data_IF_489532663091
#
_entry.id   IF_489532663091
#
_cell.length_a   1.000
_cell.length_b   1.000
_cell.length_c   1.000
_cell.angle_alpha   90.00
_cell.angle_beta   90.00
_cell.angle_gamma   90.00
#
_symmetry.space_group_name_H-M   'P 1'
#
loop_
_entity.id
_entity.type
_entity.pdbx_description
1 polymer ?
#
# COMPACT_ATOMS: atom_id res chain seq x y z
N UNK A 1 -3.76 53.40 41.16
CA UNK A 1 -3.02 52.79 39.77
C UNK A 1 -3.28 51.18 39.90
N UNK A 2 -4.45 51.55 38.99
CA UNK A 2 -5.03 50.28 38.85
C UNK A 2 -4.31 49.33 37.61
N UNK A 3 -3.78 47.98 38.35
CA UNK A 3 -3.23 46.76 37.61
C UNK A 3 -4.00 45.89 37.28
N UNK A 4 -4.56 46.31 35.68
CA UNK A 4 -4.98 45.15 34.60
C UNK A 4 -5.14 44.16 34.16
N UNK A 5 -5.12 43.28 34.92
CA UNK A 5 -5.09 41.85 35.12
C UNK A 5 -5.82 41.37 33.78
N UNK A 6 -5.57 40.81 32.49
CA UNK A 6 -5.67 40.79 31.00
C UNK A 6 -5.80 39.18 31.34
N UNK A 7 -6.74 38.38 31.31
CA UNK A 7 -7.08 37.50 31.42
C UNK A 7 -6.64 36.64 29.77
N UNK A 8 -5.45 36.26 29.33
CA UNK A 8 -6.35 35.19 28.12
C UNK A 8 -6.23 34.12 28.30
N UNK A 9 -7.99 34.59 27.59
CA UNK A 9 -8.39 33.01 27.60
C UNK A 9 -8.10 32.51 26.29
N UNK A 10 -6.99 31.84 25.85
CA UNK A 10 -6.34 30.48 25.08
C UNK A 10 -7.98 30.09 25.04
N UNK A 11 -8.46 30.35 23.62
CA UNK A 11 -8.79 29.31 22.99
C UNK A 11 -8.51 28.20 22.13
N UNK A 12 -8.67 26.74 22.46
CA UNK A 12 -8.55 25.66 22.83
C UNK A 12 -9.51 25.07 21.40
N UNK A 13 -9.34 26.21 20.16
CA UNK A 13 -9.23 25.93 19.29
C UNK A 13 -8.94 24.42 18.27
N UNK A 14 -9.23 23.06 18.80
CA UNK A 14 -8.91 21.82 18.24
C UNK A 14 -9.46 21.87 17.42
N UNK A 15 -9.33 22.37 15.95
CA UNK A 15 -9.22 21.95 14.88
C UNK A 15 -8.81 20.10 14.50
N UNK A 16 -9.97 19.55 14.19
CA UNK A 16 -9.69 18.29 14.09
C UNK A 16 -9.45 18.47 12.67
N UNK A 17 -8.13 18.34 12.25
CA UNK A 17 -7.14 18.23 11.26
C UNK A 17 -8.37 17.18 9.91
N UNK A 18 -8.95 17.61 9.08
CA UNK A 18 -9.79 16.78 8.29
C UNK A 18 -8.49 15.88 7.45
N UNK A 19 -8.52 14.86 7.91
CA UNK A 19 -7.59 13.67 7.03
C UNK A 19 -7.73 13.22 5.75
N UNK A 20 -7.23 14.38 5.24
CA UNK A 20 -7.25 14.45 3.39
C UNK A 20 -7.15 13.13 3.10
N UNK A 21 -7.73 12.43 2.32
CA UNK A 21 -7.97 11.01 1.39
C UNK A 21 -6.68 10.89 0.74
N UNK A 22 -5.73 9.90 1.22
CA UNK A 22 -4.76 10.23 -0.12
C UNK A 22 -5.17 9.89 -1.94
N UNK A 23 -4.56 10.31 -2.59
CA UNK A 23 -4.68 10.12 -3.80
C UNK A 23 -4.09 8.57 -4.23
N UNK A 24 -3.01 7.83 -3.29
CA UNK A 24 -3.34 6.54 -3.91
C UNK A 24 -4.30 5.19 -3.70
N UNK A 25 -5.22 5.86 -2.91
CA UNK A 25 -6.61 4.65 -2.86
C UNK A 25 -7.08 5.21 -3.98
N UNK A 26 -6.93 5.92 -4.84
CA UNK A 26 -8.26 5.89 -6.32
C UNK A 26 -6.69 5.72 -7.36
N UNK A 27 -5.74 5.49 -7.46
CA UNK A 27 -4.76 5.39 -8.02
C UNK A 27 -3.31 4.81 -7.79
N UNK A 28 -3.22 3.69 -7.73
CA UNK A 28 -2.23 2.68 -6.95
C UNK A 28 -0.74 3.66 -7.98
N UNK A 29 0.04 4.05 -7.84
CA UNK A 29 1.17 4.45 -8.43
C UNK A 29 1.38 3.19 -9.07
N UNK A 30 2.05 3.89 -10.48
CA UNK A 30 2.55 2.89 -11.36
C UNK A 30 4.43 3.32 -11.87
N UNK A 31 5.03 2.80 -11.44
CA UNK A 31 6.29 2.70 -12.25
C UNK A 31 6.85 2.04 -13.12
N UNK A 32 8.09 2.15 -13.35
CA UNK A 32 8.91 1.30 -14.12
C UNK A 32 10.18 0.77 -13.38
N UNK A 33 10.27 1.12 -12.05
CA UNK A 33 11.08 0.65 -11.30
C UNK A 33 10.50 0.26 -9.91
N UNK A 34 9.61 -0.16 -10.15
CA UNK A 34 8.47 0.13 -8.55
C UNK A 34 7.59 -0.96 -8.61
N UNK A 35 7.04 -1.58 -8.12
CA UNK A 35 5.69 -2.42 -7.78
C UNK A 35 4.73 -1.96 -6.54
N UNK A 36 3.95 -1.56 -6.70
CA UNK A 36 3.16 -0.83 -5.42
C UNK A 36 1.79 -1.87 -5.52
N UNK A 37 1.27 -2.44 -4.24
CA UNK A 37 0.15 -2.93 -4.32
C UNK A 37 -0.96 -1.89 -2.93
N UNK A 38 -1.99 -2.35 -3.08
CA UNK A 38 -2.68 -1.34 -1.78
C UNK A 38 -3.23 -2.69 -0.84
N UNK A 39 -3.16 -2.78 -0.07
CA UNK A 39 -4.08 -3.73 1.34
C UNK A 39 -5.15 -3.22 2.05
N UNK A 40 -6.20 -3.65 2.25
CA UNK A 40 -7.03 -3.22 3.11
C UNK A 40 -7.26 -4.12 3.88
N UNK A 41 -8.05 -3.69 5.42
CA UNK A 41 -8.53 -4.02 6.28
C UNK A 41 -9.74 -3.51 6.75
N UNK A 42 -10.68 -4.16 6.97
CA UNK A 42 -12.07 -3.25 7.85
C UNK A 42 -11.60 -3.11 9.24
N UNK A 43 -12.90 -2.52 9.94
CA UNK A 43 -12.40 -2.08 11.10
C UNK A 43 -12.26 -3.36 12.15
N UNK A 44 -11.78 -3.78 13.49
CA UNK A 44 -11.22 -3.98 13.92
C UNK A 44 -11.53 -4.10 15.72
N UNK A 45 -11.68 -4.92 16.44
CA UNK A 45 -11.35 -4.17 17.77
C UNK A 45 -10.11 -3.72 18.28
N UNK A 46 -9.28 -3.80 17.88
CA UNK A 46 -8.06 -3.06 18.16
C UNK A 46 -7.66 -2.60 16.74
N UNK A 47 -7.09 -1.20 16.58
CA UNK A 47 -6.70 -0.67 15.63
C UNK A 47 -5.62 -1.00 15.33
N UNK A 48 -4.31 -1.50 15.76
CA UNK A 48 -3.12 -1.82 15.91
C UNK A 48 -3.56 -3.63 14.50
N UNK A 49 -4.67 -4.44 15.13
CA UNK A 49 -4.71 -5.33 14.07
C UNK A 49 -5.11 -5.05 13.06
N UNK A 50 -6.23 -4.06 12.61
CA UNK A 50 -6.28 -3.24 11.27
C UNK A 50 -5.25 -2.90 10.66
N UNK A 51 -4.14 -2.49 11.23
CA UNK A 51 -2.71 -2.25 10.84
C UNK A 51 -2.28 -3.29 10.25
N UNK A 52 -2.02 -4.14 11.39
CA UNK A 52 -1.11 -5.44 10.57
C UNK A 52 -2.03 -6.24 9.54
N UNK A 53 -2.86 -6.28 9.70
CA UNK A 53 -4.10 -7.02 8.35
C UNK A 53 -3.48 -6.68 7.42
N UNK A 54 -3.66 -5.23 7.25
CA UNK A 54 -3.94 -4.03 6.64
C UNK A 54 -2.55 -4.70 5.28
N UNK A 55 -1.39 -4.58 5.88
CA UNK A 55 -0.42 -4.68 6.01
C UNK A 55 0.12 -5.85 5.42
N UNK A 56 -0.05 -7.62 5.76
CA UNK A 56 -0.27 -8.47 5.31
C UNK A 56 -0.75 -8.66 4.18
N UNK A 57 -2.24 -8.17 4.37
CA UNK A 57 -2.89 -7.75 2.80
C UNK A 57 -2.18 -7.47 1.58
N UNK A 58 -1.99 -6.20 1.75
CA UNK A 58 -0.92 -5.48 1.14
C UNK A 58 0.32 -6.46 0.54
N UNK A 59 0.69 -6.99 1.00
CA UNK A 59 2.22 -7.96 0.73
C UNK A 59 1.78 -9.21 0.22
N UNK A 60 0.15 -9.62 0.22
CA UNK A 60 -0.07 -10.73 -0.72
C UNK A 60 -0.74 -10.30 -1.64
N UNK A 61 -0.77 -9.09 -2.02
CA UNK A 61 -1.47 -8.13 -3.21
C UNK A 61 -0.25 -7.99 -3.89
N UNK A 62 0.89 -7.80 -3.43
CA UNK A 62 2.06 -6.87 -4.22
C UNK A 62 2.68 -8.83 -4.63
N UNK A 63 2.73 -9.49 -3.57
CA UNK A 63 3.03 -11.00 -4.54
C UNK A 63 2.76 -11.18 -5.69
N UNK A 64 1.02 -10.87 -5.61
CA UNK A 64 0.30 -11.83 -6.71
C UNK A 64 0.53 -10.56 -7.96
N UNK A 65 0.77 -8.86 -7.63
CA UNK A 65 1.25 -8.18 -9.14
C UNK A 65 3.10 -8.86 -9.12
N UNK A 66 3.54 -9.12 -8.82
CA UNK A 66 5.16 -9.88 -9.43
C UNK A 66 4.55 -10.92 -10.10
N UNK A 67 3.85 -11.75 -9.51
CA UNK A 67 3.74 -13.15 -10.22
C UNK A 67 3.46 -12.94 -11.62
N UNK A 68 1.89 -11.73 -11.53
CA UNK A 68 1.34 -11.46 -13.28
C UNK A 68 2.78 -11.27 -14.01
N UNK A 69 3.57 -9.95 -13.38
CA UNK A 69 4.72 -9.62 -14.11
C UNK A 69 5.67 -10.04 -14.75
N UNK A 70 5.98 -11.33 -14.11
CA UNK A 70 6.64 -12.13 -14.22
C UNK A 70 6.47 -12.81 -15.38
N UNK A 71 5.25 -13.51 -15.57
CA UNK A 71 4.39 -14.14 -16.39
C UNK A 71 4.17 -13.57 -17.59
N UNK A 72 3.42 -12.04 -17.84
CA UNK A 72 3.68 -11.64 -18.95
C UNK A 72 4.78 -11.08 -19.58
N UNK A 73 6.15 -11.04 -18.67
CA UNK A 73 7.32 -11.16 -19.24
C UNK A 73 8.25 -12.18 -19.82
N UNK A 74 7.63 -13.35 -19.52
CA UNK A 74 7.71 -14.59 -20.21
C UNK A 74 6.73 -15.09 -21.54
N UNK A 75 5.93 -14.48 -21.68
CA UNK A 75 5.05 -14.84 -22.73
C UNK A 75 5.91 -13.61 -24.10
N UNK A 76 5.95 -12.55 -23.49
CA UNK A 76 6.45 -11.67 -24.32
C UNK A 76 7.83 -12.04 -25.07
N UNK A 77 8.55 -12.80 -24.29
CA UNK A 77 9.90 -13.42 -25.12
C UNK A 77 9.71 -14.55 -25.51
N UNK A 78 8.77 -15.25 -25.22
CA UNK A 78 8.25 -16.50 -25.88
C UNK A 78 7.81 -16.16 -27.31
N UNK A 79 7.12 -15.16 -27.42
CA UNK A 79 6.36 -14.49 -28.97
C UNK A 79 7.79 -14.42 -29.91
N UNK A 80 8.86 -13.33 -29.06
CA UNK A 80 9.30 -13.47 -29.79
C UNK A 80 10.90 -14.07 -30.43
N UNK A 81 10.82 -14.88 -29.57
CA UNK A 81 12.00 -16.75 -30.48
C UNK A 81 10.76 -17.90 -30.74
N UNK A 82 10.67 -17.61 -31.78
CA UNK A 82 10.06 -19.07 -32.56
C UNK A 82 10.10 -20.13 -32.24
N UNK A 83 10.87 -20.59 -31.29
CA UNK A 83 11.26 -21.91 -31.06
C UNK A 83 10.24 -22.00 -29.59
N UNK A 84 9.72 -23.42 -29.48
CA UNK A 84 8.45 -23.63 -28.58
C UNK A 84 9.60 -23.98 -27.28
N UNK A 85 9.06 -23.25 -26.51
CA UNK A 85 9.58 -22.74 -24.77
C UNK A 85 8.83 -24.02 -24.64
N UNK A 86 9.60 -25.73 -24.61
CA UNK A 86 9.34 -26.79 -23.32
C UNK A 86 9.52 -26.20 -22.26
N UNK A 87 8.37 -26.33 -21.26
CA UNK A 87 8.25 -25.68 -20.38
C UNK A 87 9.12 -26.35 -19.23
N UNK A 88 10.28 -25.98 -19.47
CA UNK A 88 11.69 -26.23 -17.76
C UNK A 88 11.14 -25.57 -17.09
N UNK A 89 9.93 -25.41 -16.36
CA UNK A 89 10.25 -24.74 -15.03
C UNK A 89 11.10 -24.69 -14.30
N UNK A 90 12.28 -23.62 -15.19
CA UNK A 90 13.47 -23.44 -14.42
C UNK A 90 12.82 -22.84 -13.09
N UNK A 91 14.01 -23.30 -12.24
CA UNK A 91 13.35 -22.80 -10.56
C UNK A 91 13.93 -21.39 -10.21
N UNK A 92 14.64 -20.76 -11.57
CA UNK A 92 15.02 -19.29 -11.43
C UNK A 92 13.89 -18.34 -11.27
N UNK A 93 12.38 -18.84 -11.54
CA UNK A 93 11.29 -17.88 -11.44
C UNK A 93 11.10 -18.09 -9.64
N UNK A 94 11.87 -19.25 -9.05
CA UNK A 94 11.59 -19.19 -7.40
C UNK A 94 12.21 -18.47 -6.77
N UNK A 95 13.40 -18.12 -7.07
CA UNK A 95 14.40 -17.35 -6.15
C UNK A 95 14.32 -16.10 -6.29
N UNK A 96 13.12 -14.98 -7.13
CA UNK A 96 12.77 -14.07 -7.26
C UNK A 96 11.53 -13.61 -5.80
N UNK A 97 10.70 -14.06 -5.84
CA UNK A 97 9.66 -13.50 -5.20
C UNK A 97 9.73 -13.37 -3.97
N UNK A 98 10.47 -14.36 -3.28
CA UNK A 98 10.52 -14.19 -1.61
C UNK A 98 11.69 -13.67 -0.91
N UNK A 99 12.87 -13.33 -1.80
CA UNK A 99 13.98 -12.42 -1.91
C UNK A 99 13.54 -10.70 -2.34
N UNK A 100 12.49 -10.82 -3.33
CA UNK A 100 11.99 -9.40 -3.58
C UNK A 100 10.93 -8.75 -2.82
N UNK A 101 10.46 -9.96 -2.29
CA UNK A 101 9.16 -9.25 -1.24
C UNK A 101 10.10 -9.02 0.46
N UNK A 102 11.65 -9.24 0.37
CA UNK A 102 12.11 -8.63 1.72
C UNK A 102 12.41 -7.48 1.47
N UNK A 103 12.33 -7.08 0.19
CA UNK A 103 12.35 -5.36 0.18
C UNK A 103 11.48 -4.53 -0.17
N UNK A 104 10.48 -5.42 -0.26
CA UNK A 104 9.02 -4.47 0.32
C UNK A 104 9.14 -3.86 1.37
N UNK A 105 8.19 -2.66 1.19
CA UNK A 105 8.06 -1.64 2.52
C UNK A 105 6.52 -0.77 2.77
N UNK A 106 6.23 -0.78 3.32
CA UNK A 106 5.13 -0.34 3.67
C UNK A 106 5.41 1.76 3.60
N UNK A 107 4.94 2.32 2.48
CA UNK A 107 5.41 3.84 2.00
C UNK A 107 4.53 4.50 2.41
N UNK A 108 3.05 4.27 2.47
CA UNK A 108 1.78 5.08 3.41
C UNK A 108 1.21 3.71 3.83
N UNK A 109 0.34 4.66 5.24
CA UNK A 109 -0.57 3.88 5.52
C UNK A 109 -1.98 4.85 6.12
N UNK A 110 -2.95 4.44 5.86
CA UNK A 110 -4.15 5.86 5.97
C UNK A 110 -5.27 5.00 6.98
N UNK A 111 -5.72 5.61 7.66
CA UNK A 111 -7.19 4.94 8.37
C UNK A 111 -8.41 5.83 8.13
N UNK A 112 -9.03 5.14 7.19
CA UNK A 112 -10.79 5.94 7.49
C UNK A 112 -11.61 6.29 8.61
N UNK A 113 -11.16 7.72 9.10
CA UNK A 113 -11.96 7.88 10.39
C UNK A 113 -13.38 8.68 10.25
N UNK A 114 -14.04 9.07 8.50
CA UNK A 114 -15.33 9.55 8.41
C UNK A 114 -15.97 8.84 7.65
N UNK A 115 -17.36 8.66 7.72
CA UNK A 115 -18.22 8.46 6.77
C UNK A 115 -18.29 9.45 5.44
N UNK A 116 -17.96 10.44 5.17
CA UNK A 116 -17.52 11.04 4.13
C UNK A 116 -16.87 10.88 2.91
N UNK A 117 -15.96 9.67 3.52
CA UNK A 117 -14.80 9.87 2.51
C UNK A 117 -15.29 8.80 1.25
N UNK A 118 -16.46 7.94 1.67
CA UNK A 118 -17.29 7.08 0.71
C UNK A 118 -16.16 5.71 0.64
N UNK A 119 -15.20 5.78 1.19
CA UNK A 119 -13.91 4.83 0.98
C UNK A 119 -13.67 3.32 1.44
N UNK A 120 -15.09 3.35 2.53
CA UNK A 120 -14.82 2.38 3.70
C UNK A 120 -15.42 2.60 4.87
N UNK A 121 -15.79 1.60 6.00
CA UNK A 121 -16.03 2.11 7.01
C UNK A 121 -15.12 2.97 7.69
N UNK A 122 -15.49 3.69 9.28
CA UNK A 122 -14.85 4.16 10.13
C UNK A 122 -14.03 3.10 10.64
N UNK A 123 -12.47 3.35 10.88
CA UNK A 123 -11.80 2.06 11.57
C UNK A 123 -11.17 0.96 10.36
N UNK A 124 -11.79 1.36 8.74
CA UNK A 124 -11.08 0.43 8.06
C UNK A 124 -9.44 1.15 8.08
N UNK A 125 -8.69 0.30 7.74
CA UNK A 125 -7.32 0.73 7.16
C UNK A 125 -6.77 0.29 5.62
N UNK A 126 -5.89 1.20 5.00
CA UNK A 126 -5.46 0.80 4.16
C UNK A 126 -3.79 1.01 4.30
N UNK A 127 -3.17 0.26 3.40
CA UNK A 127 -1.25 -0.15 3.30
C UNK A 127 -1.09 0.05 2.10
N UNK A 128 -0.18 0.88 1.67
CA UNK A 128 0.76 1.19 0.58
C UNK A 128 1.98 0.42 0.42
N UNK A 129 1.89 -0.59 -0.05
CA UNK A 129 3.73 -1.07 0.13
C UNK A 129 3.86 -0.68 -1.38
N UNK A 130 5.38 -1.20 -1.51
CA UNK A 130 5.59 -0.66 -2.54
C UNK A 130 7.27 -1.61 -2.70
N UNK A 131 7.66 -2.24 -3.82
CA UNK A 131 9.36 -2.66 -3.28
C UNK A 131 9.87 -2.07 -4.90
N UNK A 132 11.17 -2.29 -4.83
CA UNK A 132 12.33 -1.78 -6.15
C UNK A 132 11.85 -3.17 -6.32
N UNK A 133 12.09 -2.98 -8.38
CA UNK A 133 12.53 -3.51 -9.11
C UNK A 133 13.13 -3.68 -10.03
N UNK A 134 14.84 -4.75 -9.14
CA UNK A 134 16.05 -5.20 -9.89
C UNK A 134 15.99 -4.82 -11.25
N UNK A 135 16.56 -4.30 -12.43
CA UNK A 135 16.58 -5.16 -14.10
C UNK A 135 18.07 -5.46 -14.05
#
# INVERSE_FOLDING_TARGET
MRVMVVTFLLWLAGCAAEQKVPMWLSAVPVSSQEICAIGISGPTYYQEDARARSQASAMAELARAVEVRVKTDLVLRSEGDGRSVETRMDETAGFGSDVVLRQAQVREQWVQNSKEHQVGEPGTVYTLVCMPVVR
#
